data_IF_280154893679
#
_entry.id   IF_280154893679
#
_cell.length_a   1.000
_cell.length_b   1.000
_cell.length_c   1.000
_cell.angle_alpha   90.00
_cell.angle_beta   90.00
_cell.angle_gamma   90.00
#
_symmetry.space_group_name_H-M   'P 1'
#
loop_
_entity.id
_entity.type
_entity.pdbx_description
1 polymer ?
#
# COMPACT_ATOMS: atom_id res chain seq x y z
N UNK A 1 -66.01 69.09 88.18
CA UNK A 1 -67.05 69.15 87.10
C UNK A 1 -65.96 68.90 85.94
N UNK A 2 -65.90 68.02 84.69
CA UNK A 2 -66.30 68.32 83.28
C UNK A 2 -65.17 68.24 82.70
N UNK A 3 -65.20 68.10 81.50
CA UNK A 3 -65.60 67.08 80.47
C UNK A 3 -65.05 67.46 78.70
N UNK A 4 -64.72 66.79 77.97
CA UNK A 4 -65.14 66.96 76.42
C UNK A 4 -64.11 68.20 75.65
N UNK A 5 -63.89 68.14 74.35
CA UNK A 5 -63.80 66.97 73.36
C UNK A 5 -63.06 67.71 72.09
N UNK A 6 -62.80 67.47 71.28
CA UNK A 6 -62.59 67.12 69.83
C UNK A 6 -61.22 67.10 68.96
N UNK A 7 -61.40 66.49 67.93
CA UNK A 7 -60.20 65.94 67.16
C UNK A 7 -59.53 67.17 65.63
N UNK A 8 -58.86 66.50 64.65
CA UNK A 8 -58.62 66.85 63.15
C UNK A 8 -57.35 66.00 62.71
N UNK A 9 -57.34 66.08 61.58
CA UNK A 9 -57.11 65.07 60.74
C UNK A 9 -55.85 64.40 60.09
N UNK A 10 -54.88 63.39 59.88
CA UNK A 10 -53.65 63.01 59.14
C UNK A 10 -53.60 62.72 57.61
N UNK A 11 -52.09 62.83 57.03
CA UNK A 11 -51.85 61.85 55.79
C UNK A 11 -52.05 62.64 54.52
N UNK A 12 -51.13 63.35 53.82
CA UNK A 12 -50.76 63.22 52.98
C UNK A 12 -49.41 63.26 51.86
N UNK A 13 -48.66 63.13 52.53
CA UNK A 13 -47.36 63.76 52.46
C UNK A 13 -46.40 62.74 51.50
N UNK A 14 -46.71 61.15 51.91
CA UNK A 14 -45.57 59.99 51.17
C UNK A 14 -45.47 59.39 50.03
N UNK A 15 -46.43 59.96 49.62
CA UNK A 15 -46.70 59.50 48.18
C UNK A 15 -46.26 59.97 46.49
N UNK A 16 -45.83 61.34 46.88
CA UNK A 16 -45.58 62.04 45.71
C UNK A 16 -43.81 61.77 45.29
N UNK A 17 -43.24 61.31 45.92
CA UNK A 17 -41.66 61.00 46.13
C UNK A 17 -41.63 59.72 45.84
N UNK A 18 -41.93 58.67 45.83
CA UNK A 18 -41.82 57.50 45.00
C UNK A 18 -42.43 57.27 43.63
N UNK A 19 -43.92 58.29 43.21
CA UNK A 19 -44.26 58.32 42.28
C UNK A 19 -43.08 59.24 41.13
N UNK A 20 -42.12 60.11 42.01
CA UNK A 20 -41.17 60.44 41.04
C UNK A 20 -40.28 59.46 40.98
N UNK A 21 -39.68 58.92 42.13
CA UNK A 21 -38.93 57.41 41.56
C UNK A 21 -39.35 56.79 40.49
N UNK A 22 -40.21 56.06 40.29
CA UNK A 22 -40.87 55.32 39.47
C UNK A 22 -41.06 55.83 38.14
N UNK A 23 -41.17 57.55 37.81
CA UNK A 23 -41.20 57.82 36.67
C UNK A 23 -40.14 58.26 35.86
N UNK A 24 -38.67 58.35 36.73
CA UNK A 24 -37.28 58.64 36.28
C UNK A 24 -36.73 56.57 36.23
N UNK A 25 -37.06 55.71 36.83
CA UNK A 25 -37.22 54.48 36.82
C UNK A 25 -37.73 54.03 35.02
N UNK A 26 -39.06 54.66 34.99
CA UNK A 26 -39.69 54.15 33.74
C UNK A 26 -38.82 54.67 32.71
N UNK A 27 -38.56 55.84 32.87
CA UNK A 27 -38.05 56.74 31.64
C UNK A 27 -36.84 55.79 31.00
N UNK A 28 -35.69 55.64 32.29
CA UNK A 28 -34.34 54.94 31.99
C UNK A 28 -34.68 53.28 31.28
N UNK A 29 -35.88 52.83 31.85
CA UNK A 29 -36.08 51.69 30.89
C UNK A 29 -36.68 51.72 29.58
N UNK A 30 -37.24 52.71 29.15
CA UNK A 30 -37.73 53.26 27.94
C UNK A 30 -36.43 53.15 26.77
N UNK A 31 -35.71 54.10 27.65
CA UNK A 31 -34.14 54.14 27.15
C UNK A 31 -33.04 53.11 27.14
N UNK A 32 -33.45 52.25 27.72
CA UNK A 32 -32.81 51.03 27.47
C UNK A 32 -33.27 50.17 26.34
N UNK A 33 -34.96 49.96 26.00
CA UNK A 33 -35.97 49.20 25.68
C UNK A 33 -35.00 50.09 24.04
N UNK A 34 -34.85 51.62 23.67
CA UNK A 34 -35.11 51.38 22.79
C UNK A 34 -33.16 51.50 21.83
N UNK A 35 -32.25 51.27 23.08
CA UNK A 35 -31.06 50.95 22.73
C UNK A 35 -30.63 49.73 22.19
N UNK A 36 -32.06 48.62 22.82
CA UNK A 36 -31.63 47.15 22.86
C UNK A 36 -32.93 46.94 21.55
N UNK A 37 -33.58 47.82 20.74
CA UNK A 37 -33.83 47.59 19.77
C UNK A 37 -33.45 48.37 18.58
N UNK A 38 -32.34 48.94 18.73
CA UNK A 38 -31.00 49.86 17.76
C UNK A 38 -30.36 48.45 17.94
N UNK A 39 -30.19 48.09 18.65
CA UNK A 39 -29.00 46.88 18.93
C UNK A 39 -29.44 45.45 18.11
N UNK A 40 -30.74 45.36 18.11
CA UNK A 40 -30.93 44.12 17.35
C UNK A 40 -31.27 43.99 15.83
N UNK A 41 -31.88 45.33 15.91
CA UNK A 41 -31.82 45.61 14.16
C UNK A 41 -30.61 45.92 13.83
N UNK A 42 -29.46 46.25 14.27
CA UNK A 42 -28.27 46.29 13.39
C UNK A 42 -27.79 45.22 13.76
N UNK A 43 -28.08 43.58 14.67
CA UNK A 43 -27.51 42.78 14.70
C UNK A 43 -27.98 41.77 13.80
N UNK A 44 -29.33 42.07 13.39
CA UNK A 44 -30.40 41.60 12.05
C UNK A 44 -29.67 42.06 10.79
N UNK A 45 -29.50 43.29 10.90
CA UNK A 45 -28.73 43.45 9.63
C UNK A 45 -27.42 42.76 9.28
N UNK A 46 -26.83 42.69 10.07
CA UNK A 46 -25.27 41.89 10.13
C UNK A 46 -25.65 40.95 9.71
N UNK A 47 -26.91 39.65 10.45
CA UNK A 47 -26.71 38.45 10.09
C UNK A 47 -27.53 38.25 8.65
N UNK A 48 -28.58 39.23 8.05
CA UNK A 48 -29.01 39.09 6.71
C UNK A 48 -27.39 39.41 5.26
N UNK A 49 -27.00 40.00 5.99
CA UNK A 49 -25.73 40.52 4.97
C UNK A 49 -24.52 39.14 5.25
N UNK A 50 -24.36 38.59 6.53
CA UNK A 50 -23.70 37.15 6.50
C UNK A 50 -24.48 36.28 5.65
N UNK A 51 -25.81 35.58 5.99
CA UNK A 51 -26.33 35.38 5.29
C UNK A 51 -26.24 35.07 3.62
N UNK A 52 -26.16 36.71 2.71
CA UNK A 52 -26.29 37.13 2.32
C UNK A 52 -25.10 36.61 1.55
N UNK A 53 -24.06 37.08 2.22
CA UNK A 53 -22.71 36.67 1.63
C UNK A 53 -22.26 35.48 1.54
N UNK A 54 -22.69 34.17 2.97
CA UNK A 54 -22.82 32.86 2.66
C UNK A 54 -23.33 32.30 1.09
N UNK A 55 -24.27 33.19 1.19
CA UNK A 55 -25.07 32.14 -0.05
C UNK A 55 -24.77 32.46 -1.61
N UNK A 56 -24.19 33.97 -1.42
CA UNK A 56 -23.14 34.28 -2.80
C UNK A 56 -21.60 33.48 -2.71
N UNK A 57 -21.29 33.15 -1.85
CA UNK A 57 -20.23 32.01 -1.69
C UNK A 57 -20.65 30.64 -2.12
N UNK A 58 -21.14 30.63 -1.34
CA UNK A 58 -22.31 28.69 -1.92
C UNK A 58 -22.31 28.75 -3.57
N UNK A 59 -22.99 29.71 -3.87
CA UNK A 59 -23.24 29.74 -5.05
C UNK A 59 -22.32 29.87 -6.26
N UNK A 60 -20.85 30.69 -5.53
CA UNK A 60 -19.44 30.72 -5.94
C UNK A 60 -18.85 29.58 -6.40
N UNK A 61 -19.01 28.65 -5.21
CA UNK A 61 -19.02 27.08 -5.16
C UNK A 61 -19.81 26.21 -6.02
N UNK A 62 -20.79 26.64 -5.98
CA UNK A 62 -21.54 25.77 -7.09
C UNK A 62 -21.54 26.32 -8.42
N UNK A 63 -20.29 25.79 -8.88
CA UNK A 63 -20.24 26.68 -10.57
C UNK A 63 -21.31 26.03 -11.30
N UNK A 64 -22.11 26.84 -12.16
CA UNK A 64 -23.20 26.67 -13.23
C UNK A 64 -22.99 25.14 -13.77
N UNK A 65 -24.41 24.12 -13.76
CA UNK A 65 -24.20 22.98 -14.55
C UNK A 65 -23.18 23.17 -15.25
N UNK A 66 -22.32 22.22 -15.65
CA UNK A 66 -21.16 22.71 -17.10
C UNK A 66 -22.05 21.14 -17.30
N UNK A 67 -22.60 22.03 -19.17
CA UNK A 67 -22.94 21.16 -20.16
C UNK A 67 -22.26 19.91 -20.25
N UNK A 68 -22.82 18.77 -20.20
CA UNK A 68 -22.21 17.26 -20.84
C UNK A 68 -21.18 17.74 -21.29
N UNK A 69 -20.08 16.99 -20.89
CA UNK A 69 -18.77 17.22 -21.21
C UNK A 69 -18.35 16.20 -22.21
N UNK A 70 -18.14 16.47 -23.56
CA UNK A 70 -17.61 15.27 -24.47
C UNK A 70 -16.58 14.38 -23.50
N UNK A 71 -16.80 12.86 -23.26
CA UNK A 71 -15.87 11.86 -22.78
C UNK A 71 -15.37 11.50 -24.02
N UNK A 72 -13.82 11.79 -23.87
CA UNK A 72 -12.75 10.66 -25.15
C UNK A 72 -12.52 8.88 -24.53
N UNK A 73 -12.33 8.90 -25.76
CA UNK A 73 -11.96 7.07 -25.36
C UNK A 73 -10.41 7.74 -25.76
N UNK A 74 -9.23 7.00 -24.65
CA UNK A 74 -7.71 6.66 -25.29
C UNK A 74 -7.38 5.59 -24.83
N UNK A 75 -6.29 4.94 -25.28
CA UNK A 75 -5.47 3.65 -24.96
C UNK A 75 -4.00 4.24 -24.05
N UNK A 76 -3.77 5.15 -23.31
CA UNK A 76 -2.58 4.98 -22.58
C UNK A 76 -2.35 3.82 -22.30
N UNK A 77 -1.10 3.49 -22.81
CA UNK A 77 -0.49 2.62 -22.48
C UNK A 77 -1.05 1.06 -22.71
N UNK A 78 -2.26 1.19 -23.45
CA UNK A 78 -3.09 0.16 -24.24
C UNK A 78 -4.16 -0.08 -23.05
N UNK A 79 -4.50 1.09 -22.07
CA UNK A 79 -5.69 1.24 -21.18
C UNK A 79 -6.74 1.37 -21.85
N UNK A 80 -8.37 1.22 -21.71
CA UNK A 80 -9.52 2.08 -21.85
C UNK A 80 -9.65 2.99 -21.09
N UNK A 81 -9.37 4.41 -21.47
CA UNK A 81 -9.66 5.32 -20.41
C UNK A 81 -10.36 6.38 -21.19
N UNK A 82 -11.49 6.41 -20.97
CA UNK A 82 -12.26 7.93 -21.10
C UNK A 82 -12.58 8.97 -19.90
N UNK A 83 -12.00 10.01 -20.51
CA UNK A 83 -11.34 11.12 -20.00
C UNK A 83 -12.76 12.65 -20.30
N UNK A 84 -13.13 13.36 -19.49
CA UNK A 84 -13.69 14.46 -19.94
C UNK A 84 -13.12 15.45 -21.15
N UNK A 85 -13.47 16.43 -21.90
CA UNK A 85 -12.73 16.92 -22.92
C UNK A 85 -11.95 18.21 -21.96
N UNK A 86 -11.84 18.41 -20.54
CA UNK A 86 -11.21 19.24 -20.39
C UNK A 86 -10.08 18.67 -19.35
N UNK A 87 -9.76 17.40 -19.41
CA UNK A 87 -8.90 16.70 -19.16
C UNK A 87 -9.07 16.22 -17.61
N UNK A 88 -9.98 17.03 -16.35
CA UNK A 88 -10.05 17.56 -15.11
C UNK A 88 -10.02 15.57 -14.43
N UNK A 89 -11.51 14.78 -15.01
CA UNK A 89 -11.91 14.04 -14.71
C UNK A 89 -11.52 12.53 -15.32
N UNK A 90 -10.90 11.44 -15.42
CA UNK A 90 -10.84 10.43 -16.05
C UNK A 90 -11.21 9.38 -14.98
N UNK A 91 -11.20 8.37 -16.23
CA UNK A 91 -11.91 6.96 -15.38
C UNK A 91 -11.49 6.14 -16.19
N UNK A 92 -10.39 4.82 -15.91
CA UNK A 92 -9.98 3.87 -16.82
C UNK A 92 -10.15 2.24 -16.37
N UNK A 93 -10.84 1.58 -16.86
CA UNK A 93 -10.76 0.00 -17.04
C UNK A 93 -9.58 -0.51 -16.84
N UNK A 94 -8.87 -1.13 -15.99
CA UNK A 94 -7.56 -1.84 -15.67
C UNK A 94 -7.32 -3.19 -15.37
N UNK A 95 -6.93 -4.16 -16.39
CA UNK A 95 -6.89 -5.65 -16.05
C UNK A 95 -5.41 -6.39 -15.59
N UNK A 96 -5.34 -7.38 -15.02
CA UNK A 96 -4.18 -8.20 -15.23
C UNK A 96 -4.25 -9.82 -15.07
N UNK A 97 -4.25 -10.32 -15.88
CA UNK A 97 -3.90 -12.04 -16.22
C UNK A 97 -2.54 -12.37 -16.05
N UNK A 98 -2.49 -13.19 -14.92
CA UNK A 98 -0.94 -13.74 -14.38
C UNK A 98 -1.43 -15.43 -14.73
N UNK A 99 -1.35 -16.79 -15.82
CA UNK A 99 -1.49 -17.80 -15.38
C UNK A 99 -0.16 -18.43 -15.17
N UNK A 100 -0.26 -19.28 -14.19
CA UNK A 100 1.44 -19.79 -14.12
C UNK A 100 0.52 -21.55 -14.28
N UNK A 101 2.07 -21.99 -15.00
CA UNK A 101 1.84 -23.49 -14.63
C UNK A 101 3.71 -24.05 -14.41
N UNK A 102 3.73 -24.96 -13.55
CA UNK A 102 5.01 -25.31 -12.94
C UNK A 102 4.76 -27.11 -12.91
N UNK A 103 6.02 -27.43 -12.61
CA UNK A 103 6.17 -28.91 -12.70
C UNK A 103 7.79 -28.93 -11.50
N UNK A 104 8.25 -29.85 -10.98
CA UNK A 104 8.88 -29.75 -9.79
C UNK A 104 9.07 -31.48 -9.97
N UNK A 105 10.65 -31.38 -9.59
CA UNK A 105 11.52 -32.47 -9.09
C UNK A 105 11.86 -31.75 -7.50
N UNK A 106 11.28 -33.10 -6.59
CA UNK A 106 11.65 -32.85 -5.42
C UNK A 106 12.33 -33.68 -4.61
N UNK A 107 12.91 -33.63 -3.74
CA UNK A 107 13.71 -34.82 -3.26
C UNK A 107 13.67 -34.63 -1.30
N UNK A 108 12.77 -34.81 -0.26
CA UNK A 108 12.66 -34.45 1.22
C UNK A 108 14.15 -35.11 1.63
N UNK A 109 14.39 -34.47 2.41
CA UNK A 109 16.26 -34.72 2.94
C UNK A 109 15.76 -36.21 3.90
N UNK A 110 15.10 -36.27 4.61
CA UNK A 110 14.31 -37.25 5.36
C UNK A 110 12.54 -37.75 5.64
N UNK A 111 12.58 -38.83 5.75
CA UNK A 111 11.18 -39.16 6.25
C UNK A 111 10.34 -37.75 7.49
N UNK A 112 10.96 -37.00 8.20
CA UNK A 112 10.63 -35.92 8.88
C UNK A 112 10.45 -34.71 8.07
N UNK A 113 11.01 -34.54 6.54
CA UNK A 113 10.32 -33.22 5.85
C UNK A 113 9.03 -33.56 5.84
N UNK A 114 8.30 -32.51 5.94
CA UNK A 114 6.87 -31.97 5.53
C UNK A 114 7.09 -30.68 4.34
N UNK A 115 6.70 -30.81 3.21
CA UNK A 115 5.86 -31.64 2.48
C UNK A 115 6.77 -32.58 2.22
N UNK A 116 6.08 -34.26 1.86
CA UNK A 116 7.01 -35.05 1.74
C UNK A 116 7.00 -34.99 0.09
N UNK A 117 6.43 -34.60 -0.55
CA UNK A 117 6.28 -34.00 -2.33
C UNK A 117 5.63 -32.81 -2.17
N UNK A 118 5.57 -32.48 -3.61
CA UNK A 118 5.13 -31.22 -3.89
C UNK A 118 3.93 -31.59 -5.18
N UNK A 119 3.23 -31.06 -5.76
CA UNK A 119 2.56 -30.70 -6.81
C UNK A 119 2.71 -29.96 -8.22
N UNK A 120 2.79 -30.45 -9.67
CA UNK A 120 2.66 -30.05 -10.34
C UNK A 120 1.18 -29.19 -10.40
N UNK A 121 0.88 -28.37 -11.62
CA UNK A 121 0.18 -27.88 -11.25
C UNK A 121 -0.23 -26.32 -12.63
N UNK A 122 -1.51 -25.58 -12.71
CA UNK A 122 -1.76 -24.49 -13.00
C UNK A 122 -2.71 -23.68 -12.16
N UNK A 123 -2.19 -22.30 -11.85
CA UNK A 123 -3.04 -21.36 -11.42
C UNK A 123 -3.52 -19.92 -11.71
N UNK A 124 -4.72 -19.51 -11.67
CA UNK A 124 -4.33 -18.32 -12.17
C UNK A 124 -4.04 -17.17 -10.87
N UNK A 125 -2.13 -16.71 -10.61
CA UNK A 125 -1.30 -16.46 -9.93
C UNK A 125 -2.10 -14.87 -9.88
N UNK A 126 -2.46 -14.08 -10.50
CA UNK A 126 -3.31 -13.19 -10.33
C UNK A 126 -4.34 -13.13 -11.29
N UNK A 127 -5.41 -12.48 -10.95
CA UNK A 127 -6.64 -12.55 -11.93
C UNK A 127 -7.61 -10.82 -11.90
N UNK A 128 -6.41 -9.90 -11.71
CA UNK A 128 -6.98 -8.67 -11.43
C UNK A 128 -8.33 -7.98 -12.42
N UNK A 129 -8.91 -7.14 -12.07
CA UNK A 129 -9.85 -6.24 -12.67
C UNK A 129 -10.30 -5.30 -12.01
N UNK A 130 -10.33 -3.92 -11.94
CA UNK A 130 -10.56 -3.15 -11.07
C UNK A 130 -10.99 -1.65 -12.41
N UNK A 131 -11.58 -0.56 -11.86
CA UNK A 131 -11.02 0.93 -12.15
C UNK A 131 -10.12 1.63 -11.47
N UNK A 132 -9.34 2.40 -12.66
CA UNK A 132 -8.77 4.08 -11.86
C UNK A 132 -9.41 4.72 -12.23
N UNK A 133 -9.16 5.98 -11.49
CA UNK A 133 -9.44 7.57 -11.82
C UNK A 133 -8.73 8.41 -11.59
N UNK A 134 -8.87 9.82 -12.19
CA UNK A 134 -8.96 11.31 -11.99
C UNK A 134 -9.70 12.06 -11.77
N UNK A 135 -9.70 12.50 -10.26
CA UNK A 135 -11.32 13.80 -10.60
C UNK A 135 -10.45 14.94 -10.48
N UNK A 136 -10.85 15.99 -11.04
CA UNK A 136 -10.67 17.35 -10.58
C UNK A 136 -8.75 17.61 -10.65
N UNK A 137 -8.14 16.65 -11.97
CA UNK A 137 -6.79 16.65 -12.19
C UNK A 137 -6.04 16.14 -11.03
N UNK A 138 -6.14 16.28 -9.54
CA UNK A 138 -5.44 16.38 -8.29
C UNK A 138 -5.51 15.07 -7.18
N UNK A 139 -6.56 14.52 -7.86
CA UNK A 139 -7.26 13.52 -7.06
C UNK A 139 -7.18 12.18 -7.38
N UNK A 140 -6.39 11.06 -6.97
CA UNK A 140 -6.34 9.80 -7.84
C UNK A 140 -7.71 8.51 -6.76
N UNK A 141 -7.90 7.89 -8.11
CA UNK A 141 -8.88 6.37 -7.01
C UNK A 141 -8.43 5.25 -7.54
N UNK A 142 -8.60 4.28 -6.83
CA UNK A 142 -8.53 3.17 -7.50
C UNK A 142 -9.37 2.00 -6.66
N UNK A 143 -10.07 1.23 -7.07
CA UNK A 143 -10.97 -0.10 -6.59
C UNK A 143 -10.54 -1.17 -7.65
N UNK A 144 -9.98 -2.10 -7.41
CA UNK A 144 -8.95 -3.46 -7.71
C UNK A 144 -9.36 -4.74 -7.13
N UNK A 145 -10.30 -5.55 -7.82
CA UNK A 145 -10.70 -6.72 -7.12
C UNK A 145 -9.26 -7.76 -7.91
N UNK A 146 -9.12 -8.91 -7.23
CA UNK A 146 -7.78 -10.06 -7.31
C UNK A 146 -8.71 -11.41 -6.94
N UNK A 147 -9.34 -12.00 -8.41
CA UNK A 147 -9.46 -13.36 -8.11
C UNK A 147 -8.77 -14.37 -8.24
N UNK A 148 -7.44 -13.94 -8.06
CA UNK A 148 -6.07 -14.88 -8.24
C UNK A 148 -5.68 -15.18 -7.11
N UNK A 149 -4.63 -16.11 -6.91
CA UNK A 149 -3.86 -16.30 -5.75
C UNK A 149 -3.48 -17.48 -6.24
N UNK A 150 -3.28 -18.36 -4.87
CA UNK A 150 -2.37 -20.03 -4.57
C UNK A 150 -3.75 -21.05 -4.65
N UNK A 151 -4.87 -20.22 -4.38
CA UNK A 151 -5.87 -21.28 -4.16
C UNK A 151 -6.89 -20.64 -5.49
N UNK A 152 -7.21 -20.58 -6.48
CA UNK A 152 -8.34 -19.97 -7.33
C UNK A 152 -9.72 -20.03 -7.10
N UNK A 153 -10.07 -18.74 -6.13
CA UNK A 153 -11.61 -19.04 -6.15
C UNK A 153 -12.38 -18.18 -5.35
N UNK A 154 -11.75 -17.26 -4.54
CA UNK A 154 -12.09 -15.99 -3.37
C UNK A 154 -11.78 -14.66 -4.28
N UNK A 155 -12.69 -14.14 -4.53
CA UNK A 155 -12.46 -12.79 -5.32
C UNK A 155 -12.39 -12.10 -3.85
N UNK A 156 -11.59 -11.04 -3.88
CA UNK A 156 -10.60 -10.65 -2.25
C UNK A 156 -10.49 -8.98 -3.04
N UNK A 157 -10.75 -7.91 -2.48
CA UNK A 157 -10.61 -6.86 -2.44
C UNK A 157 -9.16 -6.70 -2.48
N UNK A 158 -8.00 -6.01 -3.60
CA UNK A 158 -6.83 -6.03 -3.91
C UNK A 158 -6.33 -4.38 -3.53
N UNK A 159 -6.88 -3.57 -4.04
CA UNK A 159 -6.99 -2.10 -3.81
C UNK A 159 -8.05 -1.33 -3.72
N UNK A 160 -8.01 -0.50 -2.55
CA UNK A 160 -9.84 0.26 -2.52
C UNK A 160 -8.85 1.56 -1.88
N UNK A 161 -8.76 2.54 -2.64
CA UNK A 161 -7.79 4.04 -2.33
C UNK A 161 -8.30 5.38 -2.86
N UNK A 162 -7.95 6.09 -2.26
CA UNK A 162 -7.93 7.88 -2.59
C UNK A 162 -6.41 7.92 -2.50
N UNK A 163 -5.72 9.25 -3.36
CA UNK A 163 -4.56 9.99 -3.10
C UNK A 163 -4.94 11.15 -3.94
N UNK A 164 -4.35 11.95 -3.46
CA UNK A 164 -3.69 13.29 -3.64
C UNK A 164 -2.23 13.85 -4.30
N UNK A 165 -2.37 14.00 -5.51
CA UNK A 165 -0.84 14.49 -6.49
C UNK A 165 -1.07 15.61 -6.99
N UNK A 166 -1.74 16.84 -6.30
CA UNK A 166 -1.85 18.33 -6.72
C UNK A 166 -0.63 19.32 -6.81
N UNK A 167 0.42 18.80 -5.90
CA UNK A 167 1.64 19.10 -5.56
C UNK A 167 2.64 18.03 -6.44
N UNK A 168 3.67 19.18 -7.36
CA UNK A 168 4.53 18.25 -8.10
C UNK A 168 5.33 17.54 -7.43
N UNK A 169 5.83 16.54 -7.44
CA UNK A 169 6.23 15.59 -6.84
C UNK A 169 6.01 15.15 -5.23
N UNK A 170 4.80 15.18 -5.11
CA UNK A 170 4.35 14.67 -3.55
C UNK A 170 3.15 13.81 -4.19
N UNK A 171 2.66 12.99 -3.06
CA UNK A 171 1.67 11.74 -3.42
C UNK A 171 1.20 11.70 -1.94
N UNK A 172 -0.06 11.75 -1.42
CA UNK A 172 -0.32 11.29 0.29
C UNK A 172 -1.54 10.82 -0.56
N UNK A 173 -1.92 9.22 0.38
CA UNK A 173 -2.63 8.16 -0.47
C UNK A 173 -3.11 7.30 0.84
N UNK A 174 -4.29 6.91 0.85
CA UNK A 174 -4.91 6.09 2.25
C UNK A 174 -6.20 5.09 1.70
N UNK A 175 -6.26 3.77 2.26
CA UNK A 175 -6.96 2.72 1.82
C UNK A 175 -6.08 1.36 1.83
N UNK A 176 -6.82 0.51 1.20
CA UNK A 176 -6.35 -0.56 0.91
C UNK A 176 -4.99 -0.14 -0.37
N UNK A 177 -3.82 -0.43 -0.23
CA UNK A 177 -2.42 -0.10 -1.02
C UNK A 177 -1.86 -1.12 -1.15
N UNK A 178 -1.00 -1.04 -1.99
CA UNK A 178 0.14 -1.90 -2.28
C UNK A 178 1.79 -0.68 -1.47
N UNK A 179 1.38 -1.29 -0.50
CA UNK A 179 2.74 0.08 0.12
C UNK A 179 4.19 -0.41 -0.25
N UNK A 180 4.76 0.74 -0.70
CA UNK A 180 6.04 0.86 -1.17
C UNK A 180 7.42 0.86 -0.88
N UNK A 181 7.50 -0.25 0.09
CA UNK A 181 8.56 -0.69 1.00
C UNK A 181 8.89 -1.55 0.20
N UNK A 182 11.02 -1.24 0.00
CA UNK A 182 11.75 -2.24 -1.08
C UNK A 182 11.34 -1.94 -2.09
N UNK A 183 12.64 -2.42 -3.05
CA UNK A 183 12.48 -1.84 -4.23
C UNK A 183 11.89 -2.93 -5.25
N UNK A 184 11.72 -4.06 -4.43
CA UNK A 184 11.23 -5.47 -5.55
C UNK A 184 9.64 -4.91 -4.87
N UNK A 185 9.45 -4.47 -4.37
CA UNK A 185 7.48 -4.28 -3.75
C UNK A 185 7.19 -3.47 -4.67
N UNK A 186 8.20 -1.88 -4.52
CA UNK A 186 7.59 -0.50 -5.29
C UNK A 186 7.89 -0.91 -6.84
N UNK A 187 8.24 -1.93 -7.14
CA UNK A 187 8.04 -2.65 -8.88
C UNK A 187 6.88 -3.11 -9.08
N UNK A 188 6.10 -2.53 -9.81
CA UNK A 188 4.52 -3.03 -10.32
C UNK A 188 4.92 -5.00 -10.09
N UNK A 189 3.93 -5.69 -9.66
CA UNK A 189 4.03 -6.54 -10.18
C UNK A 189 3.76 -7.36 -11.82
N UNK A 190 3.44 -6.73 -12.34
CA UNK A 190 3.84 -6.52 -13.76
C UNK A 190 4.95 -6.65 -14.24
N UNK A 191 6.39 -5.99 -13.69
CA UNK A 191 7.46 -5.51 -14.11
C UNK A 191 8.61 -6.39 -13.64
N UNK A 192 8.12 -7.35 -12.51
CA UNK A 192 9.19 -7.98 -11.71
C UNK A 192 10.09 -9.13 -13.23
N UNK A 193 11.04 -9.12 -12.67
CA UNK A 193 12.04 -9.69 -13.33
C UNK A 193 11.96 -11.49 -13.61
N UNK A 194 11.31 -12.21 -12.60
CA UNK A 194 10.78 -13.46 -12.03
C UNK A 194 9.14 -13.61 -12.05
N UNK A 195 8.85 -14.35 -12.37
CA UNK A 195 7.63 -15.00 -11.69
C UNK A 195 7.18 -14.81 -10.41
N UNK A 196 8.15 -14.50 -9.75
CA UNK A 196 7.71 -14.21 -8.27
C UNK A 196 8.38 -13.44 -7.71
N UNK A 197 8.88 -12.63 -6.53
CA UNK A 197 9.75 -11.73 -5.53
C UNK A 197 9.99 -12.42 -5.12
N UNK A 198 11.70 -12.53 -4.20
CA UNK A 198 12.52 -13.29 -3.61
C UNK A 198 11.80 -13.47 -2.45
N UNK A 199 12.04 -15.04 -1.75
CA UNK A 199 11.10 -15.11 0.01
C UNK A 199 11.79 -14.19 1.13
N UNK A 200 13.47 -13.56 0.90
CA UNK A 200 13.62 -12.41 1.93
C UNK A 200 12.43 -11.06 1.60
N UNK A 201 12.39 -10.77 0.73
CA UNK A 201 11.39 -9.57 0.50
C UNK A 201 9.96 -10.10 0.74
N UNK A 202 9.58 -11.09 0.23
CA UNK A 202 7.96 -11.44 0.75
C UNK A 202 8.37 -11.83 2.01
N UNK A 203 9.29 -12.10 3.03
CA UNK A 203 9.17 -12.20 4.70
C UNK A 203 8.68 -11.28 5.54
N UNK A 204 10.04 -10.02 4.30
CA UNK A 204 9.50 -8.54 5.25
C UNK A 204 8.56 -8.19 5.29
N UNK A 205 8.07 -7.95 3.44
CA UNK A 205 6.53 -7.26 3.27
C UNK A 205 5.24 -7.87 4.15
N UNK A 206 4.75 -9.12 4.38
CA UNK A 206 4.13 -10.30 4.91
C UNK A 206 4.00 -9.50 6.33
N UNK A 207 5.04 -9.02 7.15
CA UNK A 207 5.09 -8.32 8.37
C UNK A 207 4.01 -7.13 8.49
N UNK A 208 4.40 -5.99 8.05
CA UNK A 208 3.53 -4.56 7.93
C UNK A 208 3.58 -4.20 6.63
N UNK A 209 3.43 -4.66 5.52
CA UNK A 209 3.68 -4.09 4.39
C UNK A 209 2.92 -4.68 2.42
N UNK A 210 3.46 -4.60 1.61
CA UNK A 210 2.49 -5.34 0.81
C UNK A 210 1.20 -5.22 0.35
N UNK A 211 1.28 -5.93 -0.51
CA UNK A 211 -0.29 -6.13 -1.29
C UNK A 211 -1.50 -5.90 -0.33
N UNK A 212 -2.46 -5.04 -0.93
CA UNK A 212 -3.95 -5.06 -0.29
C UNK A 212 -4.02 -4.76 1.34
N UNK A 213 -3.00 -3.89 2.08
CA UNK A 213 -3.13 -3.63 2.84
C UNK A 213 -3.86 -2.09 3.64
N UNK A 214 -4.45 -1.81 4.60
CA UNK A 214 -4.99 -0.69 4.70
C UNK A 214 -3.73 0.17 5.36
N UNK A 215 -3.42 1.16 4.72
CA UNK A 215 -2.46 2.42 4.82
C UNK A 215 -2.77 3.70 4.58
N UNK A 216 -2.22 4.50 5.46
CA UNK A 216 -2.59 5.86 5.47
C UNK A 216 -0.86 6.64 5.44
N UNK A 217 -0.42 7.17 4.44
CA UNK A 217 1.00 7.61 4.28
C UNK A 217 0.84 8.79 3.04
N UNK A 218 2.55 8.48 2.62
CA UNK A 218 3.02 9.78 1.43
C UNK A 218 4.33 9.70 1.26
N UNK A 219 4.41 10.26 -0.22
CA UNK A 219 5.67 9.82 -0.66
C UNK A 219 6.09 11.29 -1.57
N UNK A 220 7.54 11.82 -1.14
CA UNK A 220 7.99 12.83 -2.13
C UNK A 220 9.22 12.24 -3.12
N UNK A 221 8.98 12.58 -4.12
CA UNK A 221 10.35 12.37 -5.13
C UNK A 221 10.39 13.31 -6.51
N UNK A 222 11.61 13.09 -6.83
CA UNK A 222 12.36 13.87 -7.77
C UNK A 222 13.02 13.13 -8.86
N UNK A 223 13.90 13.95 -9.81
CA UNK A 223 14.70 12.95 -10.33
C UNK A 223 15.78 12.45 -10.00
N UNK A 224 16.42 12.69 -8.60
CA UNK A 224 17.26 12.41 -7.75
C UNK A 224 16.90 11.52 -6.38
N UNK A 225 15.98 11.81 -6.18
CA UNK A 225 15.31 10.89 -4.47
C UNK A 225 14.05 10.66 -5.05
N UNK A 226 13.68 9.39 -3.98
CA UNK A 226 12.65 9.00 -3.14
C UNK A 226 12.18 9.19 -2.71
N UNK A 227 11.16 9.68 -1.45
CA UNK A 227 11.31 8.70 0.13
C UNK A 227 9.69 8.81 0.41
N UNK A 228 9.36 7.91 1.45
CA UNK A 228 8.36 7.46 1.33
C UNK A 228 8.30 7.19 2.53
N UNK A 229 6.32 7.22 3.65
CA UNK A 229 6.27 6.68 4.60
C UNK A 229 4.91 6.58 5.03
N UNK A 230 4.81 5.65 5.83
CA UNK A 230 3.60 4.57 5.62
C UNK A 230 3.00 4.02 7.00
N UNK A 231 1.26 4.77 7.75
CA UNK A 231 1.22 4.10 8.93
C UNK A 231 0.20 2.62 8.01
N UNK A 232 0.45 1.50 8.84
CA UNK A 232 -0.37 0.29 7.90
C UNK A 232 -1.11 -0.32 8.77
N UNK A 233 -1.84 -1.09 8.13
CA UNK A 233 -2.95 -1.59 9.49
C UNK A 233 -3.22 -3.14 9.00
N UNK A 234 -4.49 -3.80 8.90
CA UNK A 234 -4.77 -5.33 8.61
C UNK A 234 -4.83 -5.31 6.69
N UNK A 235 -4.37 -6.48 6.87
CA UNK A 235 -4.78 -6.72 4.53
C UNK A 235 -6.57 -6.58 4.94
N UNK A 236 -6.88 -6.73 3.53
CA UNK A 236 -7.98 -7.16 2.80
C UNK A 236 -8.28 -9.01 3.09
N UNK A 237 -9.36 -9.38 3.28
CA UNK A 237 -9.45 -10.63 2.86
C UNK A 237 -10.82 -11.05 4.19
N UNK A 238 -11.42 -12.24 3.87
CA UNK A 238 -12.33 -13.20 4.72
C UNK A 238 -12.20 -13.65 5.80
N UNK A 239 -10.31 -13.59 6.44
CA UNK A 239 -10.11 -14.37 7.67
C UNK A 239 -9.95 -12.55 8.46
N UNK A 240 -10.09 -11.90 8.21
CA UNK A 240 -9.66 -10.86 8.98
C UNK A 240 -11.06 -10.52 10.23
N UNK A 241 -10.82 -10.65 11.19
CA UNK A 241 -11.63 -10.42 12.27
C UNK A 241 -11.37 -9.23 13.12
N UNK A 242 -12.19 -8.57 12.56
CA UNK A 242 -12.52 -7.19 12.91
C UNK A 242 -12.91 -6.65 14.74
N UNK A 243 -13.59 -8.14 15.29
CA UNK A 243 -13.99 -8.45 16.57
C UNK A 243 -12.36 -8.70 17.66
N UNK A 244 -11.33 -9.02 16.99
CA UNK A 244 -9.84 -8.74 17.78
C UNK A 244 -8.69 -7.24 17.51
N UNK A 245 -8.48 -7.04 18.36
CA UNK A 245 -6.85 -6.10 17.92
C UNK A 245 -6.43 -6.59 16.64
N UNK A 246 -5.75 -5.51 15.66
CA UNK A 246 -5.62 -5.54 14.41
C UNK A 246 -4.18 -5.01 13.92
N UNK A 247 -3.22 -5.75 13.30
CA UNK A 247 -2.17 -5.45 13.84
C UNK A 247 -2.32 -3.82 13.07
N UNK A 248 -0.55 -3.75 13.99
CA UNK A 248 -0.27 -2.10 13.11
C UNK A 248 0.96 -1.72 12.99
N UNK A 249 1.40 -1.36 11.87
CA UNK A 249 2.71 -1.20 11.87
C UNK A 249 3.26 0.22 11.38
N UNK A 250 4.11 0.40 10.60
CA UNK A 250 4.99 1.39 10.33
C UNK A 250 6.16 1.45 8.70
N UNK A 251 5.97 1.80 7.69
CA UNK A 251 7.12 1.87 6.85
C UNK A 251 8.04 3.12 6.55
N UNK A 252 8.68 3.04 6.12
CA UNK A 252 9.79 4.21 5.50
C UNK A 252 10.87 3.42 4.51
N UNK A 253 10.96 4.75 3.52
CA UNK A 253 11.76 4.13 2.34
C UNK A 253 12.88 4.99 1.80
N UNK A 254 13.70 4.91 1.87
CA UNK A 254 14.55 6.49 1.36
C UNK A 254 15.39 6.09 0.44
N UNK A 255 15.19 6.91 -1.04
CA UNK A 255 16.22 6.33 -2.07
C UNK A 255 16.96 7.23 -2.93
N UNK A 256 18.41 7.23 -2.77
CA UNK A 256 19.13 8.23 -4.18
C UNK A 256 19.49 7.65 -4.64
N UNK A 257 19.34 8.47 -6.36
CA UNK A 257 19.79 8.13 -7.40
C UNK A 257 21.02 9.31 -7.78
N UNK A 258 22.06 8.88 -7.52
CA UNK A 258 23.47 9.96 -7.74
C UNK A 258 23.34 9.60 -9.46
N UNK A 259 22.81 8.70 -9.99
CA UNK A 259 23.24 8.54 -11.65
C UNK A 259 21.71 8.39 -11.82
N UNK A 260 21.15 9.35 -12.12
CA UNK A 260 19.55 8.76 -13.42
C UNK A 260 19.87 9.82 -14.61
N UNK A 261 20.18 9.60 -15.32
CA UNK A 261 20.22 10.46 -17.05
C UNK A 261 20.48 9.22 -17.98
N UNK A 262 20.64 9.42 -19.18
CA UNK A 262 20.73 9.20 -20.52
C UNK A 262 21.56 7.48 -20.33
N UNK A 263 22.75 7.81 -19.93
CA UNK A 263 23.92 6.99 -19.36
C UNK A 263 23.44 5.86 -18.82
N UNK A 264 22.70 5.89 -17.68
CA UNK A 264 22.22 5.13 -16.81
C UNK A 264 21.36 5.55 -15.74
N UNK A 265 21.05 4.51 -14.30
CA UNK A 265 20.23 4.41 -13.06
C UNK A 265 21.10 4.24 -12.41
N UNK A 266 21.67 5.02 -11.36
CA UNK A 266 22.20 4.10 -9.96
C UNK A 266 21.41 4.66 -9.24
N UNK A 267 20.84 3.54 -8.11
CA UNK A 267 20.04 3.80 -7.06
C UNK A 267 20.44 2.86 -5.69
N UNK A 268 20.67 3.65 -4.88
CA UNK A 268 20.96 3.15 -3.35
C UNK A 268 19.71 3.73 -2.06
N UNK A 269 19.33 2.79 -1.39
CA UNK A 269 18.32 2.75 -0.48
C UNK A 269 18.47 2.14 0.61
N UNK A 270 17.47 2.63 1.34
CA UNK A 270 17.50 2.60 2.61
C UNK A 270 15.86 1.95 3.17
N UNK A 271 15.29 0.91 4.12
CA UNK A 271 14.04 0.72 4.41
C UNK A 271 14.33 0.43 5.79
N UNK A 272 12.78 1.16 6.48
CA UNK A 272 12.69 0.59 7.48
C UNK A 272 11.22 0.28 7.75
N UNK A 273 11.21 -1.10 8.58
CA UNK A 273 9.44 -1.42 9.49
C UNK A 273 9.49 -1.69 10.29
N UNK A 274 8.37 -1.24 10.76
CA UNK A 274 8.09 -1.26 12.62
C UNK A 274 6.32 -2.13 12.43
N UNK A 275 6.77 -3.52 12.99
CA UNK A 275 5.79 -3.75 13.73
C UNK A 275 5.05 -3.55 15.08
N UNK A 276 4.52 -2.72 15.48
CA UNK A 276 4.74 -2.29 16.99
C UNK A 276 3.28 -3.61 17.61
N UNK A 277 2.38 -4.02 16.71
CA UNK A 277 1.16 -5.05 17.09
C UNK A 277 1.17 -5.77 16.26
N UNK A 278 1.11 -7.53 16.46
CA UNK A 278 0.73 -8.33 15.53
C UNK A 278 -0.89 -8.82 15.17
N UNK A 279 -1.60 -7.78 16.34
CA UNK A 279 -2.87 -8.68 16.19
C UNK A 279 -3.41 -10.02 17.10
N UNK A 280 -4.22 -10.19 17.10
CA UNK A 280 -5.32 -11.06 17.79
C UNK A 280 -5.50 -11.10 19.22
N UNK A 281 -5.86 -12.36 20.26
CA UNK A 281 -7.18 -12.41 21.13
C UNK A 281 -6.28 -12.80 22.02
N UNK A 282 -5.17 -12.98 21.72
CA UNK A 282 -3.66 -13.78 23.31
C UNK A 282 -2.59 -13.41 22.71
N UNK A 283 -1.67 -12.83 23.68
CA UNK A 283 -0.43 -13.03 23.79
C UNK A 283 0.73 -13.04 22.37
N UNK A 284 0.25 -11.80 21.61
CA UNK A 284 0.62 -11.70 20.49
C UNK A 284 1.32 -12.25 19.70
N UNK A 285 0.81 -13.26 18.96
CA UNK A 285 1.59 -14.21 17.97
C UNK A 285 1.78 -13.49 16.34
N UNK A 286 3.10 -14.55 15.91
CA UNK A 286 3.73 -14.16 14.61
C UNK A 286 3.96 -15.23 14.32
N UNK A 287 3.80 -15.58 12.84
CA UNK A 287 4.25 -16.62 12.20
C UNK A 287 4.76 -15.81 10.98
N UNK A 288 6.32 -16.14 10.24
CA UNK A 288 6.91 -15.97 9.07
C UNK A 288 7.11 -17.73 8.20
N UNK A 289 6.66 -17.32 7.56
CA UNK A 289 6.62 -18.33 6.74
C UNK A 289 6.89 -18.23 4.79
N UNK A 290 7.50 -18.92 4.02
CA UNK A 290 7.36 -18.54 2.67
C UNK A 290 7.43 -19.67 1.90
N UNK A 291 7.78 -19.95 0.18
CA UNK A 291 7.44 -21.01 -0.43
C UNK A 291 8.93 -20.71 -1.17
N UNK A 292 9.31 -22.18 -1.82
CA UNK A 292 10.17 -21.74 -3.04
C UNK A 292 10.67 -21.07 -4.01
N UNK A 293 10.16 -19.55 -3.74
CA UNK A 293 10.03 -18.54 -4.68
C UNK A 293 9.22 -19.06 -5.82
N UNK A 294 7.81 -19.67 -6.08
CA UNK A 294 6.85 -20.53 -6.62
C UNK A 294 5.58 -20.63 -5.75
N UNK A 295 4.32 -20.53 -7.15
CA UNK A 295 3.10 -19.65 -5.63
C UNK A 295 1.94 -21.10 -6.59
N UNK A 296 2.54 -21.83 -7.10
CA UNK A 296 1.21 -23.25 -7.43
C UNK A 296 1.24 -24.14 -7.08
N UNK A 297 2.06 -24.69 -5.90
CA UNK A 297 1.69 -25.70 -5.18
C UNK A 297 1.17 -25.19 -3.87
N UNK A 298 0.29 -25.70 -2.94
CA UNK A 298 -0.27 -24.82 -1.75
C UNK A 298 0.25 -24.51 -1.04
N UNK A 299 -0.11 -22.81 -0.41
CA UNK A 299 0.01 -22.41 0.56
C UNK A 299 0.86 -23.56 1.88
N UNK A 300 -0.17 -24.79 2.41
CA UNK A 300 0.29 -25.30 3.28
C UNK A 300 2.03 -25.91 3.24
N UNK A 301 2.00 -25.88 2.05
CA UNK A 301 3.87 -26.41 1.97
C UNK A 301 5.10 -25.54 1.78
N UNK A 302 4.97 -24.53 2.70
CA UNK A 302 6.04 -23.68 2.96
C UNK A 302 6.79 -24.43 3.59
N UNK A 303 8.22 -24.48 2.99
CA UNK A 303 9.44 -25.27 3.48
C UNK A 303 9.91 -24.27 4.98
N UNK A 304 10.04 -22.72 4.07
CA UNK A 304 10.45 -21.77 5.33
C UNK A 304 9.23 -21.55 6.07
N UNK A 305 9.18 -22.21 7.65
CA UNK A 305 8.18 -21.98 8.37
C UNK A 305 8.76 -21.72 10.02
N UNK A 306 8.44 -20.83 10.71
CA UNK A 306 9.11 -20.50 11.79
C UNK A 306 7.81 -21.27 13.10
N UNK A 307 6.66 -21.89 12.39
CA UNK A 307 5.38 -21.88 13.23
C UNK A 307 4.96 -20.66 13.86
N UNK A 308 3.98 -20.71 15.05
CA UNK A 308 3.45 -19.74 15.75
C UNK A 308 4.48 -19.02 16.95
N UNK A 309 5.45 -17.92 16.68
CA UNK A 309 6.08 -17.78 17.20
C UNK A 309 5.25 -16.73 18.73
N UNK A 310 5.39 -17.10 20.14
CA UNK A 310 4.32 -16.65 21.52
C UNK A 310 5.03 -15.47 21.91
N UNK A 311 4.17 -14.35 22.61
CA UNK A 311 4.27 -13.22 23.60
C UNK A 311 5.45 -12.50 22.87
N UNK A 312 4.85 -12.03 21.56
CA UNK A 312 5.88 -11.05 20.71
C UNK A 312 5.31 -10.13 21.16
N UNK A 313 6.50 -8.75 21.21
CA UNK A 313 6.27 -7.19 21.43
C UNK A 313 6.22 -6.50 20.28
N UNK A 314 7.02 -6.53 19.20
CA UNK A 314 6.98 -6.01 18.19
C UNK A 314 7.84 -6.75 17.15
N UNK A 315 7.76 -6.45 16.00
CA UNK A 315 9.08 -6.72 15.09
C UNK A 315 9.76 -5.62 13.77
N UNK A 316 10.63 -6.07 13.84
CA UNK A 316 11.76 -4.32 13.07
C UNK A 316 11.81 -5.58 11.73
N UNK A 317 12.40 -4.64 10.96
CA UNK A 317 13.33 -4.95 9.37
C UNK A 317 13.75 -3.70 9.23
N UNK A 318 15.20 -3.94 9.03
CA UNK A 318 16.02 -2.60 8.51
C UNK A 318 16.47 -3.37 6.98
N UNK A 319 16.18 -2.86 6.23
CA UNK A 319 17.24 -3.61 5.25
C UNK A 319 17.85 -2.23 3.90
N UNK A 320 18.88 -2.42 3.62
CA UNK A 320 19.01 -1.81 1.89
C UNK A 320 19.22 -2.55 0.74
N UNK A 321 18.72 -1.46 0.04
CA UNK A 321 18.62 -1.87 -1.29
C UNK A 321 19.47 -1.36 -2.27
N UNK A 322 19.74 -1.62 -3.35
CA UNK A 322 20.73 -0.90 -4.69
C UNK A 322 20.38 -1.69 -5.95
N UNK A 323 20.35 -0.62 -6.73
CA UNK A 323 20.47 -1.44 -7.94
C UNK A 323 21.32 -0.35 -9.61
N UNK A 324 21.73 -1.25 -10.51
CA UNK A 324 22.65 -0.20 -11.51
C UNK A 324 21.80 -0.76 -12.94
N UNK A 325 21.47 0.63 -13.58
CA UNK A 325 20.73 -0.18 -15.15
C UNK A 325 21.80 0.53 -16.21
N UNK A 326 22.40 0.09 -17.31
CA UNK A 326 23.18 0.56 -17.97
C UNK A 326 22.90 0.09 -19.60
N UNK A 327 21.96 0.76 -20.00
CA UNK A 327 21.51 0.29 -21.38
C UNK A 327 21.08 -1.37 -21.18
N UNK A 328 20.73 -1.83 -21.67
CA UNK A 328 20.25 -3.12 -21.70
C UNK A 328 20.20 -3.74 -20.24
N UNK A 329 21.14 -3.57 -19.45
CA UNK A 329 21.91 -4.50 -18.47
C UNK A 329 21.33 -4.02 -17.52
N UNK A 330 20.92 -4.35 -16.20
CA UNK A 330 20.18 -4.06 -15.63
C UNK A 330 20.95 -5.27 -13.85
N UNK A 331 20.92 -4.55 -12.55
CA UNK A 331 21.47 -5.31 -11.97
C UNK A 331 20.44 -4.56 -10.67
N UNK A 332 20.06 -5.58 -9.71
CA UNK A 332 19.54 -5.36 -8.54
C UNK A 332 19.98 -6.31 -6.76
N UNK A 333 19.79 -5.69 -6.23
CA UNK A 333 19.42 -6.71 -4.86
C UNK A 333 19.38 -5.89 -3.32
N UNK A 334 18.79 -6.56 -2.59
CA UNK A 334 18.14 -6.09 -0.99
C UNK A 334 18.86 -7.13 -0.05
N UNK A 335 18.72 -6.60 1.12
CA UNK A 335 19.15 -7.27 2.17
C UNK A 335 18.53 -7.13 3.67
N UNK A 336 17.80 -7.95 4.07
CA UNK A 336 17.00 -7.72 5.11
C UNK A 336 17.45 -8.16 6.46
N UNK A 337 17.26 -7.55 7.42
CA UNK A 337 17.91 -7.97 9.11
C UNK A 337 16.31 -7.77 9.70
N UNK A 338 16.10 -8.69 10.55
CA UNK A 338 14.76 -8.80 11.01
C UNK A 338 15.27 -9.48 12.37
N UNK A 339 14.39 -8.48 13.06
CA UNK A 339 14.58 -8.39 14.92
C UNK A 339 13.09 -8.88 14.93
N UNK A 340 13.07 -9.82 15.91
CA UNK A 340 11.51 -10.36 17.04
C UNK A 340 12.24 -10.20 18.21
N UNK A 341 11.34 -9.14 19.00
CA UNK A 341 11.37 -8.83 20.71
C UNK A 341 10.50 -9.85 21.02
N UNK A 342 10.40 -10.32 21.81
CA UNK A 342 9.59 -10.83 22.77
C UNK A 342 9.80 -10.63 24.19
N UNK A 343 8.81 -11.35 25.09
CA UNK A 343 8.29 -11.33 26.47
C UNK A 343 8.26 -12.10 26.65
N UNK A 344 7.54 -11.93 28.32
CA UNK A 344 7.80 -13.34 29.35
C UNK A 344 9.23 -14.45 29.14
N UNK A 345 10.30 -13.57 29.50
CA UNK A 345 11.27 -13.97 29.57
C UNK A 345 12.03 -15.30 28.63
N UNK A 346 11.72 -14.86 27.33
CA UNK A 346 11.82 -15.86 26.40
C UNK A 346 12.57 -14.65 25.61
N UNK A 347 14.15 -14.91 24.80
CA UNK A 347 15.11 -14.24 24.31
C UNK A 347 14.62 -13.44 23.08
N UNK A 348 14.76 -12.62 22.47
CA UNK A 348 14.74 -12.05 21.22
C UNK A 348 14.85 -13.08 20.43
N UNK A 349 14.54 -12.87 18.93
CA UNK A 349 15.36 -13.96 17.86
C UNK A 349 15.55 -12.50 16.51
N UNK A 350 16.49 -13.28 15.94
CA UNK A 350 17.16 -12.34 14.66
C UNK A 350 17.14 -13.32 13.87
N UNK A 351 16.60 -12.87 12.18
CA UNK A 351 16.45 -13.69 11.26
C UNK A 351 17.27 -12.51 10.31
N UNK A 352 17.61 -13.30 8.90
CA UNK A 352 17.80 -12.75 7.81
C UNK A 352 18.01 -13.06 6.61
N UNK A 353 18.02 -12.42 5.63
CA UNK A 353 18.05 -12.83 3.91
C UNK A 353 18.09 -11.81 3.16
N UNK A 354 18.17 -11.88 1.86
CA UNK A 354 18.67 -11.42 0.47
C UNK A 354 18.75 -12.11 -0.74
N UNK A 355 18.49 -10.93 -1.59
CA UNK A 355 18.84 -11.80 -2.90
C UNK A 355 20.03 -10.81 -4.01
N UNK A 356 20.19 -11.28 -4.81
CA UNK A 356 21.01 -10.37 -5.96
C UNK A 356 20.50 -11.08 -7.40
N UNK A 357 20.06 -10.08 -8.05
CA UNK A 357 19.25 -10.34 -9.37
C UNK A 357 20.00 -9.08 -10.59
N UNK A 358 20.33 -10.01 -11.99
CA UNK A 358 20.94 -9.17 -13.12
C UNK A 358 20.09 -10.25 -13.97
N UNK A 359 20.16 -8.61 -15.07
CA UNK A 359 18.85 -9.36 -16.40
C UNK A 359 19.78 -8.24 -17.82
N UNK A 360 19.81 -9.15 -18.61
CA UNK A 360 20.10 -8.44 -20.12
C UNK A 360 19.30 -8.96 -21.28
N UNK A 361 18.59 -7.14 -21.55
CA UNK A 361 17.82 -7.53 -22.75
C UNK A 361 18.55 -7.49 -23.79
N UNK A 362 18.54 -8.92 -24.85
CA UNK A 362 19.07 -9.46 -26.05
C UNK A 362 18.63 -8.28 -27.18
N UNK A 363 17.46 -7.76 -27.05
CA UNK A 363 16.88 -7.38 -28.42
C UNK A 363 17.29 -5.91 -28.29
N UNK A 364 17.74 -5.37 -27.33
CA UNK A 364 18.64 -3.59 -26.72
C UNK A 364 17.25 -2.99 -26.19
N UNK A 365 16.25 -3.24 -25.91
CA UNK A 365 15.76 -2.39 -24.81
C UNK A 365 16.16 -2.16 -23.56
N UNK A 366 15.32 -1.20 -22.71
CA UNK A 366 16.07 -0.75 -21.58
C UNK A 366 14.69 -0.83 -20.59
N UNK A 367 15.26 -1.26 -19.15
CA UNK A 367 14.00 -0.59 -18.02
C UNK A 367 14.19 0.50 -17.89
N UNK A 368 13.07 0.81 -17.86
CA UNK A 368 12.79 2.79 -16.89
C UNK A 368 12.40 2.99 -15.81
N UNK A 369 13.71 3.60 -15.18
CA UNK A 369 13.31 4.02 -14.04
C UNK A 369 11.90 4.76 -13.97
N UNK A 370 11.05 4.30 -13.12
CA UNK A 370 10.21 5.39 -12.39
C UNK A 370 9.81 6.50 -11.80
N UNK A 371 10.13 7.50 -11.83
CA UNK A 371 10.36 8.49 -10.28
C UNK A 371 9.49 8.90 -9.37
N UNK A 372 8.28 8.72 -9.83
CA UNK A 372 7.09 8.38 -8.50
C UNK A 372 6.83 6.99 -8.00
N UNK A 373 6.97 5.86 -8.70
CA UNK A 373 6.97 4.87 -8.15
C UNK A 373 8.51 4.45 -7.29
N UNK A 374 9.32 5.17 -7.60
CA UNK A 374 10.97 4.79 -7.13
C UNK A 374 11.63 3.24 -7.06
N UNK A 375 10.95 3.06 -8.61
CA UNK A 375 11.27 1.66 -8.93
C UNK A 375 11.61 1.56 -10.45
N UNK A 376 11.71 0.63 -11.00
CA UNK A 376 11.76 0.10 -12.36
C UNK A 376 10.87 -0.53 -12.80
N UNK A 377 10.63 0.28 -14.37
CA UNK A 377 9.56 -0.20 -14.88
C UNK A 377 9.86 -1.41 -16.04
N UNK A 378 8.89 -2.10 -16.48
CA UNK A 378 9.13 -3.41 -17.67
C UNK A 378 10.08 -2.85 -18.77
N UNK A 379 10.11 -3.89 -19.57
CA UNK A 379 10.53 -3.88 -20.77
C UNK A 379 9.20 -3.38 -22.10
N UNK A 380 8.98 -2.14 -22.80
CA UNK A 380 8.46 -1.74 -23.96
C UNK A 380 9.02 -2.10 -25.10
N UNK A 381 8.80 -3.53 -26.08
CA UNK A 381 9.60 -3.17 -27.24
C UNK A 381 9.59 -2.96 -28.09
N UNK A 382 10.50 -2.15 -28.66
CA UNK A 382 10.75 -1.44 -29.84
C UNK A 382 10.03 -1.83 -31.52
N UNK A 383 9.74 -3.50 -31.49
CA UNK A 383 9.26 -3.71 -32.97
C UNK A 383 8.32 -4.57 -32.17
N UNK A 384 7.49 -4.70 -31.51
CA UNK A 384 6.53 -5.63 -31.18
C UNK A 384 6.21 -6.63 -31.99
N UNK A 385 6.20 -7.89 -31.67
CA UNK A 385 5.64 -8.81 -32.59
C UNK A 385 4.73 -9.04 -34.07
N UNK A 386 5.61 -9.31 -34.92
CA UNK A 386 4.77 -8.80 -36.23
C UNK A 386 5.12 -9.75 -37.66
N UNK A 387 4.59 -10.87 -37.39
CA UNK A 387 5.60 -12.50 -38.18
C UNK A 387 5.47 -11.87 -39.30
N UNK A 388 4.51 -11.03 -39.99
CA UNK A 388 4.61 -10.22 -41.73
C UNK A 388 6.05 -9.73 -41.65
N UNK A 389 6.25 -8.71 -40.82
CA UNK A 389 7.46 -8.05 -40.89
C UNK A 389 9.13 -8.52 -39.89
N UNK A 390 8.48 -9.62 -39.72
CA UNK A 390 9.51 -10.80 -39.04
C UNK A 390 10.05 -10.09 -37.41
N UNK A 391 9.26 -9.53 -37.12
CA UNK A 391 9.54 -8.76 -35.57
C UNK A 391 9.20 -9.44 -34.76
N UNK A 392 9.87 -10.12 -33.82
CA UNK A 392 9.94 -10.90 -32.82
C UNK A 392 9.88 -10.85 -31.22
N UNK A 393 9.40 -9.20 -31.13
CA UNK A 393 9.14 -8.33 -29.89
C UNK A 393 10.67 -8.34 -29.25
N UNK A 394 10.48 -8.41 -27.67
CA UNK A 394 11.78 -8.06 -26.81
C UNK A 394 12.50 -9.61 -26.34
N UNK A 395 13.09 -9.90 -26.21
CA UNK A 395 14.07 -11.20 -25.37
C UNK A 395 14.94 -10.39 -24.18
N UNK A 396 14.72 -10.74 -22.93
CA UNK A 396 15.04 -10.57 -21.98
C UNK A 396 15.65 -11.88 -21.44
N UNK A 397 17.02 -12.07 -20.73
CA UNK A 397 18.12 -12.94 -20.07
C UNK A 397 17.97 -12.69 -18.26
N UNK A 398 17.76 -13.43 -17.56
CA UNK A 398 17.59 -12.66 -15.83
C UNK A 398 18.53 -14.12 -15.08
N UNK A 399 19.09 -14.18 -14.17
CA UNK A 399 19.49 -14.66 -12.96
C UNK A 399 19.05 -13.77 -11.91
N UNK A 400 18.66 -15.06 -10.82
CA UNK A 400 18.69 -14.59 -9.43
C UNK A 400 19.29 -15.15 -8.34
N UNK A 401 20.01 -14.92 -7.47
CA UNK A 401 20.18 -15.75 -6.37
C UNK A 401 19.43 -15.28 -4.87
N UNK A 402 19.13 -16.27 -3.99
CA UNK A 402 18.10 -15.69 -2.81
C UNK A 402 18.68 -17.10 -2.30
N UNK A 403 18.40 -15.92 -0.87
CA UNK A 403 19.00 -16.66 0.63
C UNK A 403 17.34 -16.07 1.54
N UNK A 404 17.08 -16.64 2.59
CA UNK A 404 16.44 -16.49 3.44
C UNK A 404 16.78 -17.44 4.70
N UNK A 405 16.82 -16.96 6.09
CA UNK A 405 17.06 -17.79 6.92
C UNK A 405 16.02 -17.54 8.50
N UNK A 406 15.36 -18.17 8.15
CA UNK A 406 14.19 -18.54 10.08
C UNK A 406 14.76 -18.64 11.05
N UNK A 407 16.57 -19.02 11.12
CA UNK A 407 16.90 -20.05 12.17
C UNK A 407 17.41 -19.11 13.28
N UNK A 408 16.66 -19.21 14.55
CA UNK A 408 17.60 -18.58 15.89
C UNK A 408 16.91 -18.95 17.07
N UNK A 409 17.81 -19.37 17.74
CA UNK A 409 18.05 -19.71 18.97
C UNK A 409 16.93 -20.96 19.42
N UNK A 410 15.77 -21.16 19.58
CA UNK A 410 14.38 -22.35 19.63
C UNK A 410 13.91 -22.85 18.84
N UNK A 411 13.90 -21.33 17.47
CA UNK A 411 13.25 -21.52 16.24
C UNK A 411 14.09 -22.24 14.92
N UNK A 412 13.31 -23.08 14.40
CA UNK A 412 13.85 -23.94 13.76
C UNK A 412 12.85 -24.08 12.23
N UNK A 413 13.22 -22.52 11.59
CA UNK A 413 12.32 -22.15 10.38
C UNK A 413 13.01 -22.66 9.36
N UNK A 414 13.86 -22.91 8.97
CA UNK A 414 14.64 -23.01 8.15
C UNK A 414 15.86 -22.10 7.35
N UNK A 415 16.38 -22.57 6.47
CA UNK A 415 17.31 -21.74 5.38
C UNK A 415 17.40 -22.03 3.62
N UNK A 416 16.70 -21.20 3.47
CA UNK A 416 16.93 -21.79 1.72
C UNK A 416 17.67 -20.74 1.04
N UNK A 417 17.99 -21.42 -0.20
CA UNK A 417 19.09 -20.67 -1.30
C UNK A 417 18.57 -21.48 -2.40
N UNK A 418 18.33 -20.43 -3.37
CA UNK A 418 17.54 -20.52 -4.83
C UNK A 418 18.40 -20.01 -5.27
N UNK A 419 18.77 -20.71 -7.16
CA UNK A 419 19.29 -19.89 -7.80
C UNK A 419 18.01 -20.38 -8.95
N UNK A 420 17.77 -18.72 -9.84
CA UNK A 420 16.68 -18.82 -10.70
C UNK A 420 17.28 -18.51 -11.81
N UNK A 421 17.19 -18.82 -12.88
CA UNK A 421 17.69 -18.50 -14.32
C UNK A 421 15.72 -18.35 -15.30
N UNK A 422 15.66 -17.16 -15.65
CA UNK A 422 14.63 -16.80 -16.30
C UNK A 422 14.91 -16.24 -17.75
N UNK A 423 13.90 -16.85 -18.21
CA UNK A 423 13.78 -16.17 -20.19
C UNK A 423 12.32 -15.34 -20.02
N UNK A 424 12.50 -14.16 -20.45
CA UNK A 424 10.86 -13.33 -20.78
C UNK A 424 11.58 -12.72 -21.82
N UNK A 425 9.74 -13.17 -22.75
CA UNK A 425 9.64 -12.86 -24.01
C UNK A 425 8.20 -11.94 -24.05
N UNK A 426 8.73 -10.64 -24.09
CA UNK A 426 7.45 -9.47 -24.55
C UNK A 426 7.34 -9.26 -25.66
N UNK A 427 6.00 -10.08 -25.99
CA UNK A 427 5.22 -9.87 -27.45
C UNK A 427 5.09 -8.24 -27.98
N UNK A 428 4.54 -7.43 -26.51
CA UNK A 428 4.11 -6.42 -26.91
C UNK A 428 3.82 -5.50 -25.64
N UNK A 429 3.22 -4.48 -25.20
CA UNK A 429 2.95 -3.73 -24.06
C UNK A 429 2.04 -4.47 -23.23
N UNK A 430 1.19 -5.00 -23.99
CA UNK A 430 0.28 -6.12 -23.07
C UNK A 430 0.46 -7.41 -22.30
N UNK A 431 1.36 -8.16 -23.31
CA UNK A 431 1.72 -9.34 -23.49
C UNK A 431 3.05 -9.78 -23.22
N UNK A 432 3.32 -10.69 -22.03
CA UNK A 432 4.53 -10.84 -21.61
C UNK A 432 4.65 -13.35 -21.60
N UNK A 433 5.50 -13.57 -22.10
CA UNK A 433 5.20 -14.65 -21.51
C UNK A 433 7.05 -14.55 -20.58
N UNK A 434 6.88 -15.99 -19.69
CA UNK A 434 7.93 -15.80 -18.50
C UNK A 434 8.48 -17.65 -18.69
N UNK A 435 9.46 -17.85 -18.17
CA UNK A 435 9.90 -19.05 -18.59
C UNK A 435 11.18 -19.03 -16.79
N UNK A 436 10.91 -19.42 -15.78
CA UNK A 436 12.11 -19.80 -15.02
C UNK A 436 12.00 -21.50 -14.72
N UNK A 437 13.83 -21.69 -14.41
CA UNK A 437 13.89 -22.87 -13.76
C UNK A 437 14.33 -22.48 -12.13
N UNK A 438 14.03 -23.04 -11.41
CA UNK A 438 14.78 -22.81 -10.07
C UNK A 438 15.60 -24.22 -9.37
N UNK A 439 16.65 -24.09 -9.23
CA UNK A 439 17.24 -24.85 -8.69
C UNK A 439 17.24 -24.34 -6.67
N UNK A 440 17.29 -25.43 -6.25
CA UNK A 440 17.33 -25.08 -4.71
C UNK A 440 17.20 -26.01 -3.54
N UNK A 441 18.08 -25.45 -2.20
CA UNK A 441 17.90 -26.46 -0.99
C UNK A 441 16.91 -25.38 -0.13
N UNK A 442 16.27 -26.40 0.94
CA UNK A 442 16.29 -25.80 2.08
C UNK A 442 16.74 -27.08 2.52
N UNK A 443 17.33 -26.27 3.59
CA UNK A 443 18.05 -26.98 5.25
C UNK A 443 17.17 -26.49 6.60
N UNK A 444 16.29 -27.39 6.67
CA UNK A 444 15.83 -27.25 8.17
C UNK A 444 16.21 -28.06 9.05
N UNK A 445 16.31 -28.34 10.72
CA UNK A 445 16.81 -29.54 11.30
C UNK A 445 15.38 -29.33 12.43
N UNK A 446 15.06 -30.83 12.84
CA UNK A 446 13.75 -30.73 13.80
C UNK A 446 14.39 -30.09 15.05
N UNK A 447 13.34 -29.83 15.88
CA UNK A 447 13.53 -29.37 17.47
C UNK A 447 14.46 -30.84 17.83
N UNK A 448 15.63 -30.47 18.86
CA UNK A 448 16.36 -31.74 19.91
C UNK A 448 16.55 -32.59 18.96
N UNK A 449 16.83 -32.70 17.33
CA UNK A 449 17.84 -33.46 16.53
C UNK A 449 18.79 -33.37 15.44
N UNK A 450 19.86 -33.60 14.62
CA UNK A 450 20.68 -33.21 14.24
C UNK A 450 19.80 -33.74 12.89
N UNK A 451 18.58 -34.19 12.49
CA UNK A 451 17.65 -34.81 11.57
C UNK A 451 17.48 -33.46 10.43
N UNK A 452 17.77 -33.43 9.11
CA UNK A 452 17.70 -32.25 8.22
C UNK A 452 16.20 -32.93 7.56
N UNK A 453 15.43 -31.90 7.99
CA UNK A 453 13.84 -32.41 7.96
C UNK A 453 13.46 -31.54 6.35
N UNK A 454 14.34 -30.57 5.73
CA UNK A 454 14.37 -29.65 4.11
C UNK A 454 14.25 -30.55 2.85
N UNK A 455 14.90 -30.20 2.22
CA UNK A 455 14.75 -30.81 0.72
C UNK A 455 15.17 -30.06 -0.38
N UNK A 456 15.60 -30.64 -1.32
CA UNK A 456 16.40 -30.17 -2.53
C UNK A 456 15.14 -30.41 -3.60
N UNK A 457 15.29 -29.46 -4.08
CA UNK A 457 14.32 -29.10 -5.51
C UNK A 457 14.68 -28.65 -6.96
N UNK A 458 14.27 -28.85 -7.84
CA UNK A 458 14.28 -28.00 -9.25
C UNK A 458 12.38 -27.98 -9.58
N UNK A 459 12.34 -26.68 -10.14
CA UNK A 459 11.01 -25.99 -10.48
C UNK A 459 10.85 -25.18 -11.92
N UNK A 460 10.59 -25.70 -12.62
CA UNK A 460 10.14 -25.42 -14.25
C UNK A 460 9.14 -24.98 -13.98
N UNK A 461 9.06 -23.07 -14.14
CA UNK A 461 7.81 -22.83 -14.05
C UNK A 461 7.50 -22.13 -15.63
N UNK A 462 6.00 -21.41 -16.17
CA UNK A 462 5.95 -21.09 -16.97
C UNK A 462 4.76 -19.47 -16.92
N UNK A 463 5.02 -18.15 -17.01
CA UNK A 463 3.93 -17.57 -17.19
C UNK A 463 3.55 -17.03 -18.51
N UNK A 464 1.98 -16.91 -18.45
CA UNK A 464 1.37 -16.29 -19.52
C UNK A 464 0.78 -15.10 -18.83
N UNK A 465 1.40 -13.90 -19.51
CA UNK A 465 1.04 -12.27 -18.31
C UNK A 465 0.42 -11.91 -19.85
N UNK A 466 -1.12 -11.41 -19.18
CA UNK A 466 -1.96 -10.26 -19.91
C UNK A 466 -1.78 -8.76 -18.99
N UNK A 467 -1.61 -7.54 -19.12
CA UNK A 467 -2.20 -6.52 -18.56
C UNK A 467 -2.38 -5.51 -19.49
N UNK A 468 -3.35 -4.63 -18.49
CA UNK A 468 -4.19 -3.19 -19.39
C UNK A 468 -4.20 -2.13 -18.65
#
# INVERSE_FOLDING_TARGET
>A
MIGTLAAGPAHAQSSNDEIAVLKAQLRALEKKLDNVQKQANTTQKQTESVKQNFANANAAMHKKAVPFINANLTMPGNRPTFCTDDGLNCIAITGRLHLDTAAYSFSPKSAGTSPQSVNDGINARRARLGLIGTFNKDWEYGVIVDAGGTTDGDVTLNNAYVAYKGVKGLLIQGGYIDVPYTLDEATSSNNIMFMERAASQVLATSLAAGDNRAAFGGQVFGDQYWVGAYVTGPTTGLNVNHSQPQPLGATFRAVGLPINNEVGTVLVGFDALYLAQTGGVTNNTLGMSDRIEIRVDPATNALLNTGTMNFVNNARVLSGEAAVKFGSFMASGEYFDYNIQRSNGLSDLSFNGGYGQASYVITGEQHKYNTSAGAFGGINPARPVNFATGDLGAWELAVRYSYASLNDGVIRGGELKNTTVGVNWYVNQNMRFMFNWIHGTVDKFAVNSNVNTGADYDVFAMRTQVAF
#
